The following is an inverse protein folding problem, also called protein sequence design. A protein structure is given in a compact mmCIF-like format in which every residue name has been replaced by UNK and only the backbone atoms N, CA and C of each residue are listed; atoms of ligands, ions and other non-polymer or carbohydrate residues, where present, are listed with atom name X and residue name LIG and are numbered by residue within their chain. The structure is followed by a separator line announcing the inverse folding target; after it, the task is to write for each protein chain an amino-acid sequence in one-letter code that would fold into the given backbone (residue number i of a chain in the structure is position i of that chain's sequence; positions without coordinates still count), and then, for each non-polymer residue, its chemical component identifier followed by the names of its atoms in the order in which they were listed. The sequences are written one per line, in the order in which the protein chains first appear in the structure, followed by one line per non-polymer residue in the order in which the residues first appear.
data_IF_292236552407
#
_entry.id   IF_292236552407
#
_cell.length_a   1.000
_cell.length_b   1.000
_cell.length_c   1.000
_cell.angle_alpha   90.00
_cell.angle_beta   90.00
_cell.angle_gamma   90.00
#
_symmetry.space_group_name_H-M   'P 1'
#
loop_
_entity.id
_entity.type
_entity.pdbx_description
1 polymer ?
#
# COMPACT_ATOMS: atom_id res chain seq x y z
N UNK A 1 22.53 19.34 11.68
CA UNK A 1 22.49 18.42 10.96
C UNK A 1 22.38 17.44 11.96
N UNK A 2 22.20 17.45 12.91
CA UNK A 2 21.82 17.35 14.11
C UNK A 2 20.14 16.27 13.90
N UNK A 3 19.67 17.68 13.75
CA UNK A 3 18.39 17.58 13.46
C UNK A 3 18.12 16.97 11.93
N UNK A 4 19.04 17.11 10.86
CA UNK A 4 18.85 16.11 9.91
C UNK A 4 19.09 14.66 10.34
N UNK A 5 19.84 14.45 11.42
CA UNK A 5 20.24 13.05 11.36
C UNK A 5 19.31 12.67 12.25
N UNK A 6 18.27 13.35 13.13
CA UNK A 6 17.21 12.63 13.58
C UNK A 6 16.16 12.42 13.15
N UNK A 7 15.86 13.32 11.87
CA UNK A 7 14.63 13.56 10.79
C UNK A 7 14.90 12.24 9.60
N UNK A 8 16.24 11.77 9.59
CA UNK A 8 16.59 10.68 9.17
C UNK A 8 15.81 9.61 9.55
N UNK A 9 16.18 9.40 10.81
CA UNK A 9 16.37 7.98 11.84
C UNK A 9 14.76 7.86 11.95
N UNK A 10 14.25 9.21 12.09
CA UNK A 10 13.05 8.90 12.00
C UNK A 10 12.11 8.46 11.11
N UNK A 11 12.22 8.89 9.60
CA UNK A 11 12.29 8.56 8.19
C UNK A 11 12.34 7.47 8.32
N UNK A 12 13.48 6.57 9.00
CA UNK A 12 13.62 5.25 9.10
C UNK A 12 12.93 4.29 9.49
N UNK A 13 12.10 5.10 10.65
CA UNK A 13 11.73 3.94 11.32
C UNK A 13 10.65 3.86 10.67
N UNK A 14 9.45 5.09 10.38
CA UNK A 14 8.31 4.77 9.20
C UNK A 14 8.75 4.21 8.31
N UNK A 15 9.84 4.32 7.29
CA UNK A 15 9.83 3.52 6.08
C UNK A 15 10.30 2.06 6.40
N UNK A 16 10.41 1.47 7.97
CA UNK A 16 10.65 0.56 8.12
C UNK A 16 9.65 -0.16 9.32
N UNK A 17 8.37 0.19 8.78
CA UNK A 17 7.25 -0.49 9.53
C UNK A 17 7.05 -2.19 8.97
N UNK A 18 6.69 -2.47 9.86
CA UNK A 18 6.73 -4.11 9.07
C UNK A 18 5.12 -4.08 8.50
N UNK A 19 5.48 -4.99 7.61
CA UNK A 19 4.00 -5.05 6.96
C UNK A 19 4.14 -7.05 6.52
N UNK A 20 2.75 -7.41 6.26
CA UNK A 20 2.93 -8.60 5.97
C UNK A 20 1.78 -8.66 5.18
N UNK A 21 1.87 -9.09 3.77
CA UNK A 21 0.82 -9.12 2.41
C UNK A 21 0.09 -10.44 3.01
N UNK A 22 -0.92 -10.48 3.44
CA UNK A 22 -1.74 -11.58 3.55
C UNK A 22 -2.35 -12.28 1.97
N UNK A 23 -2.42 -11.38 1.25
CA UNK A 23 -3.31 -11.76 -0.16
C UNK A 23 -2.61 -10.86 -1.11
N UNK A 24 -2.09 -11.09 -2.34
CA UNK A 24 -1.88 -9.80 -3.55
C UNK A 24 -2.65 -10.38 -4.21
N UNK A 25 -3.49 -9.05 -4.43
CA UNK A 25 -4.91 -9.44 -4.97
C UNK A 25 -4.82 -8.64 -6.33
N UNK A 26 -4.02 -8.25 -6.91
CA UNK A 26 -3.69 -7.66 -7.78
C UNK A 26 -2.38 -6.55 -8.59
N UNK A 27 -2.24 -6.19 -9.91
CA UNK A 27 -1.69 -5.27 -10.71
C UNK A 27 -2.20 -4.55 -11.28
N UNK A 28 -2.52 -2.70 -10.25
CA UNK A 28 -3.53 -2.01 -11.13
C UNK A 28 -2.88 -1.46 -12.38
N UNK A 29 -1.58 -1.47 -12.18
CA UNK A 29 -0.65 -0.92 -13.61
C UNK A 29 0.57 -1.89 -14.30
N UNK A 30 1.08 -1.15 -15.00
CA UNK A 30 2.01 -1.52 -15.61
C UNK A 30 3.46 -1.03 -14.84
N UNK A 31 4.57 -1.86 -15.15
CA UNK A 31 5.59 -1.45 -14.46
C UNK A 31 6.13 0.03 -14.67
N UNK A 32 6.41 1.22 -13.69
CA UNK A 32 7.02 2.16 -14.38
C UNK A 32 8.13 2.74 -13.50
N UNK A 33 9.40 3.18 -13.91
CA UNK A 33 10.32 3.18 -13.20
C UNK A 33 11.14 2.36 -12.21
N UNK A 34 10.31 0.79 -12.36
CA UNK A 34 10.41 0.29 -11.45
C UNK A 34 9.21 0.11 -10.27
N UNK A 35 8.08 0.50 -10.64
CA UNK A 35 7.35 0.92 -9.68
C UNK A 35 5.92 0.40 -10.26
N UNK A 36 5.58 -0.51 -9.36
CA UNK A 36 3.82 -1.09 -9.86
C UNK A 36 2.82 -0.33 -8.67
N UNK A 37 1.77 -0.18 -9.27
CA UNK A 37 0.67 0.09 -8.37
C UNK A 37 0.50 -1.19 -7.89
N UNK A 38 -0.34 -1.45 -6.95
CA UNK A 38 -0.69 -2.79 -6.67
C UNK A 38 -2.06 -2.80 -5.29
N UNK A 39 -2.95 -3.66 -5.91
CA UNK A 39 -4.06 -3.70 -4.11
C UNK A 39 -3.83 -5.48 -3.83
N UNK A 40 -3.62 -5.13 -2.46
CA UNK A 40 -3.22 -6.46 -1.83
C UNK A 40 -4.19 -6.06 -0.20
N UNK A 41 -4.16 -7.05 0.32
CA UNK A 41 -4.60 -7.46 1.57
C UNK A 41 -3.83 -7.23 2.51
N UNK A 42 -3.21 -6.39 3.48
CA UNK A 42 -1.74 -6.65 4.04
C UNK A 42 -2.21 -5.73 5.45
N UNK A 43 -1.41 -6.30 6.46
CA UNK A 43 -1.29 -6.13 7.55
C UNK A 43 -0.25 -5.32 8.15
N UNK A 44 -0.18 -3.94 8.42
CA UNK A 44 0.88 -3.16 8.39
C UNK A 44 1.33 -3.03 10.53
N UNK A 45 2.44 -3.04 10.06
CA UNK A 45 2.89 -3.46 11.91
C UNK A 45 1.80 -4.22 12.91
N UNK A 46 1.54 -5.56 12.34
CA UNK A 46 0.78 -6.16 13.48
C UNK A 46 -0.55 -5.82 13.59
N UNK A 47 -1.02 -5.03 12.35
CA UNK A 47 -2.40 -4.13 12.85
C UNK A 47 -3.54 -5.10 12.04
N UNK A 48 -4.88 -5.14 12.65
CA UNK A 48 -5.52 -5.57 11.44
C UNK A 48 -5.53 -5.54 9.95
N UNK A 49 -5.70 -6.76 9.42
CA UNK A 49 -5.27 -6.58 7.75
C UNK A 49 -6.15 -5.71 7.34
N UNK A 50 -5.91 -5.01 6.46
CA UNK A 50 -6.77 -3.95 5.37
C UNK A 50 -6.43 -4.21 4.12
N UNK A 51 -7.23 -3.84 3.04
CA UNK A 51 -7.24 -3.18 1.68
C UNK A 51 -6.34 -2.03 1.48
N UNK A 52 -5.26 -2.22 0.72
CA UNK A 52 -4.13 -1.65 0.48
C UNK A 52 -4.11 -1.27 -1.46
N UNK A 53 -4.07 0.12 -1.51
CA UNK A 53 -3.33 0.40 -3.27
C UNK A 53 -1.94 1.45 -2.99
N UNK A 54 -1.48 1.04 -3.54
CA UNK A 54 -0.15 1.61 -3.42
C UNK A 54 0.84 1.31 -4.37
N UNK A 55 1.95 2.08 -4.27
CA UNK A 55 3.04 1.55 -5.50
C UNK A 55 3.82 0.93 -4.28
N UNK A 56 4.76 -0.36 -5.58
CA UNK A 56 5.48 -0.96 -4.68
C UNK A 56 6.70 -1.42 -5.89
N UNK A 57 8.15 -1.62 -5.37
CA UNK A 57 9.23 -1.75 -6.30
C UNK A 57 8.95 -3.44 -6.79
N UNK A 58 9.43 -3.77 -7.56
CA UNK A 58 9.25 -4.89 -8.01
C UNK A 58 9.64 -6.59 -6.99
N UNK A 59 10.58 -6.35 -6.32
CA UNK A 59 11.00 -7.13 -5.26
C UNK A 59 10.79 -6.81 -3.74
N UNK A 60 9.56 -5.93 -4.00
CA UNK A 60 8.52 -5.18 -2.41
C UNK A 60 9.65 -4.69 -1.56
N UNK A 61 10.85 -4.38 -2.24
CA UNK A 61 11.52 -4.14 -0.62
C UNK A 61 11.36 -2.54 -0.49
N UNK A 62 10.45 -1.84 -1.26
CA UNK A 62 9.98 -0.63 -0.84
C UNK A 62 8.64 -0.43 -1.07
N UNK A 63 8.14 0.80 -0.31
CA UNK A 63 7.04 1.33 -0.85
C UNK A 63 6.82 2.05 -1.02
N UNK A 64 5.30 2.99 -1.99
CA UNK A 64 5.18 4.69 -2.04
C UNK A 64 3.95 4.97 -1.26
N UNK A 65 3.32 6.02 -1.68
CA UNK A 65 2.01 6.04 -0.94
C UNK A 65 1.07 5.68 -1.74
N UNK A 66 0.43 5.51 -0.41
CA UNK A 66 -0.70 4.71 -1.13
C UNK A 66 -1.89 4.98 -0.35
N UNK A 67 -2.72 4.48 -0.59
CA UNK A 67 -4.45 4.21 0.95
C UNK A 67 -4.76 3.21 0.92
N UNK A 68 -5.08 3.06 2.43
CA UNK A 68 -5.81 1.85 3.49
C UNK A 68 -7.28 1.97 3.47
N UNK A 69 -7.87 0.77 2.73
CA UNK A 69 -9.20 0.74 2.99
C UNK A 69 -9.77 -0.68 3.66
N UNK A 70 -10.33 -0.05 4.74
CA UNK A 70 -11.07 -0.85 5.68
C UNK A 70 -12.05 -2.20 5.21
N UNK A 71 -12.21 -3.31 5.40
CA UNK A 71 -13.00 -4.54 4.83
C UNK A 71 -14.16 -3.68 4.55
N UNK A 72 -15.05 -2.84 5.31
CA UNK A 72 -16.00 -2.48 5.48
C UNK A 72 -16.23 -1.24 4.36
N UNK A 73 -15.09 -0.76 4.10
CA UNK A 73 -14.81 0.48 3.20
C UNK A 73 -15.29 -0.51 1.48
N UNK A 74 -14.01 -1.54 1.80
CA UNK A 74 -13.86 -2.21 0.61
C UNK A 74 -15.29 -2.68 0.18
N UNK A 75 -16.14 -3.26 0.96
CA UNK A 75 -17.52 -3.51 0.84
C UNK A 75 -18.50 -2.97 -0.18
N UNK A 76 -18.28 -1.35 0.29
CA UNK A 76 -19.19 -0.53 -0.06
C UNK A 76 -18.11 0.39 -1.67
N UNK A 77 -17.52 0.13 -1.72
CA UNK A 77 -16.56 0.24 -2.51
C UNK A 77 -16.86 -0.78 -4.42
N UNK A 78 -17.10 -1.66 -3.36
CA UNK A 78 -17.56 -3.33 -4.52
C UNK A 78 -18.56 -2.85 -4.87
N UNK A 79 -19.80 -2.51 -4.23
CA UNK A 79 -20.92 -1.99 -4.82
C UNK A 79 -21.34 -0.65 -5.79
N UNK A 80 -19.91 -0.16 -5.73
CA UNK A 80 -20.10 1.33 -6.13
C UNK A 80 -19.70 0.96 -7.95
N UNK A 81 -18.47 -0.07 -7.26
CA UNK A 81 -17.59 -0.54 -8.63
C UNK A 81 -18.82 -1.23 -9.89
N UNK A 82 -19.29 -2.38 -9.13
CA UNK A 82 -20.00 -3.19 -10.00
C UNK A 82 -21.04 -2.51 -11.14
N UNK A 83 -21.36 -1.17 -10.72
CA UNK A 83 -22.28 -0.22 -11.39
C UNK A 83 -22.07 0.63 -12.45
N UNK A 84 -20.12 0.81 -12.21
CA UNK A 84 -20.16 1.62 -13.31
C UNK A 84 -19.36 1.54 -14.41
N UNK A 85 -19.38 2.12 -15.25
CA UNK A 85 -18.53 1.88 -16.74
C UNK A 85 -17.38 2.75 -17.01
N UNK A 86 -16.80 1.76 -17.26
CA UNK A 86 -14.61 2.25 -17.04
C UNK A 86 -14.89 2.96 -18.93
N UNK A 87 -14.17 4.02 -18.46
CA UNK A 87 -14.11 4.92 -19.64
C UNK A 87 -13.06 5.51 -20.72
#
# INVERSE_FOLDING_TARGET
MKIDNTNRSLWGLIMKLKFEIYKHIGEISEPNNGWIKELNFISWDDREPVYDIRTWTLDHSKYGKGVTITQGEMKKLQEMIKDITVF
#
